data_IF_070161621978
#
_entry.id   IF_070161621978
#
_cell.length_a   1.000
_cell.length_b   1.000
_cell.length_c   1.000
_cell.angle_alpha   90.00
_cell.angle_beta   90.00
_cell.angle_gamma   90.00
#
_symmetry.space_group_name_H-M   'P 1'
#
loop_
_entity.id
_entity.type
_entity.pdbx_description
1 polymer ?
#
# COMPACT_ATOMS: atom_id res chain seq x y z
N UNK A 1 7.74 -17.17 -17.47
CA UNK A 1 7.22 -16.90 -16.14
C UNK A 1 6.38 -15.90 -16.19
N UNK A 2 4.97 -16.14 -16.08
CA UNK A 2 4.03 -14.64 -15.87
C UNK A 2 4.45 -13.97 -14.84
N UNK A 3 4.47 -12.20 -14.59
CA UNK A 3 5.26 -11.72 -14.11
C UNK A 3 4.29 -11.75 -12.69
N UNK A 4 3.00 -12.44 -12.45
CA UNK A 4 1.89 -12.50 -11.49
C UNK A 4 2.44 -13.58 -10.34
N UNK A 5 3.24 -14.44 -11.25
CA UNK A 5 3.90 -15.86 -10.61
C UNK A 5 5.38 -15.65 -10.03
N UNK A 6 5.77 -14.59 -10.56
CA UNK A 6 7.39 -14.14 -9.98
C UNK A 6 6.97 -13.19 -8.59
N UNK A 7 6.11 -12.30 -8.89
CA UNK A 7 5.45 -11.55 -7.96
C UNK A 7 5.10 -12.04 -6.48
N UNK A 8 4.44 -13.30 -7.11
CA UNK A 8 3.70 -14.31 -5.82
C UNK A 8 4.95 -14.86 -5.14
N UNK A 9 5.55 -15.62 -5.77
CA UNK A 9 7.05 -16.11 -5.29
C UNK A 9 7.89 -15.53 -4.68
N UNK A 10 7.97 -14.30 -5.00
CA UNK A 10 8.94 -13.18 -3.81
C UNK A 10 7.97 -12.84 -2.84
N UNK A 11 6.72 -12.69 -3.04
CA UNK A 11 5.81 -12.61 -1.30
C UNK A 11 6.00 -13.47 -0.59
N UNK A 12 5.80 -14.46 -1.05
CA UNK A 12 6.26 -16.45 -0.38
C UNK A 12 7.29 -16.55 -0.12
N UNK A 13 8.35 -15.76 -0.50
CA UNK A 13 9.51 -16.46 0.12
C UNK A 13 10.06 -15.07 0.67
N UNK A 14 9.40 -13.77 0.72
CA UNK A 14 9.45 -12.77 1.65
C UNK A 14 8.31 -12.24 3.01
N UNK A 15 7.66 -13.36 3.37
CA UNK A 15 6.24 -13.83 4.04
C UNK A 15 6.35 -12.25 5.28
N UNK A 16 7.64 -12.28 6.41
CA UNK A 16 7.79 -11.38 6.92
C UNK A 16 7.36 -9.89 6.84
N UNK A 17 8.13 -9.49 5.48
CA UNK A 17 8.44 -8.36 4.67
C UNK A 17 6.78 -8.12 4.96
N UNK A 18 6.47 -8.77 3.95
CA UNK A 18 4.43 -9.10 3.79
C UNK A 18 3.71 -8.13 4.62
N UNK A 19 3.87 -9.30 5.60
CA UNK A 19 2.95 -8.96 7.11
C UNK A 19 3.55 -8.06 7.83
N UNK A 20 4.85 -7.72 7.81
CA UNK A 20 5.52 -6.37 8.29
C UNK A 20 4.85 -4.76 8.25
N UNK A 21 4.65 -4.90 6.44
CA UNK A 21 4.29 -3.70 5.95
C UNK A 21 2.71 -3.88 5.87
N UNK A 22 1.81 -5.15 5.84
CA UNK A 22 0.62 -4.88 6.17
C UNK A 22 0.41 -4.44 7.66
N UNK A 23 0.78 -4.95 9.02
CA UNK A 23 0.85 -4.44 10.18
C UNK A 23 0.94 -2.96 10.26
N UNK A 24 2.12 -2.87 10.07
CA UNK A 24 2.17 -0.86 9.94
C UNK A 24 1.65 -0.10 9.47
N UNK A 25 1.19 -0.77 8.01
CA UNK A 25 0.38 0.33 7.14
C UNK A 25 -1.11 0.15 8.15
N UNK A 26 -1.86 -0.60 9.03
CA UNK A 26 -2.91 -0.93 9.56
C UNK A 26 -2.78 -0.13 10.74
N UNK A 27 -1.81 -0.47 11.71
CA UNK A 27 -1.43 0.47 12.65
C UNK A 27 -1.11 1.62 12.17
N UNK A 28 -0.75 2.37 11.57
CA UNK A 28 -0.68 3.81 11.29
C UNK A 28 -1.79 4.82 11.07
N UNK A 29 -2.40 3.34 10.19
CA UNK A 29 -4.11 4.40 9.70
C UNK A 29 -5.10 4.31 11.16
N UNK A 30 -5.04 3.17 11.39
CA UNK A 30 -5.83 3.08 13.34
C UNK A 30 -5.66 4.36 14.25
N UNK A 31 -3.97 4.82 14.47
CA UNK A 31 -3.35 5.53 14.77
C UNK A 31 -3.83 7.25 14.61
N UNK A 32 -4.60 7.35 13.59
CA UNK A 32 -5.85 8.29 13.05
C UNK A 32 -6.77 8.40 13.48
N UNK A 33 -7.48 7.03 13.84
CA UNK A 33 -8.62 7.13 14.74
C UNK A 33 -8.45 8.00 16.34
N UNK A 34 -7.35 7.35 16.78
CA UNK A 34 -6.88 8.00 18.05
C UNK A 34 -7.68 9.47 18.20
N UNK A 35 -7.32 10.54 17.01
CA UNK A 35 -7.65 11.83 16.85
C UNK A 35 -9.09 11.90 16.96
N UNK A 36 -9.61 10.70 16.40
CA UNK A 36 -11.10 11.25 15.39
C UNK A 36 -11.97 11.53 16.66
N UNK A 37 -11.52 9.87 17.91
CA UNK A 37 -12.11 9.38 18.69
C UNK A 37 -11.43 10.47 19.84
N UNK A 38 -10.50 10.94 19.97
CA UNK A 38 -10.34 11.64 20.82
C UNK A 38 -10.98 12.97 20.71
N UNK A 39 -11.61 13.84 19.58
CA UNK A 39 -11.77 15.15 19.22
C UNK A 39 -13.69 14.62 19.82
N UNK A 40 -13.82 13.72 19.29
CA UNK A 40 -15.23 12.95 19.49
C UNK A 40 -15.60 12.94 21.28
N UNK A 41 -14.95 12.23 22.12
CA UNK A 41 -14.78 12.93 23.70
C UNK A 41 -14.60 14.38 24.54
N UNK A 42 -13.47 14.93 23.06
CA UNK A 42 -13.42 16.49 24.15
C UNK A 42 -14.87 16.92 23.32
N UNK A 43 -15.65 16.69 22.55
CA UNK A 43 -17.21 16.89 22.27
C UNK A 43 -17.82 17.00 23.47
N UNK A 44 -18.37 15.34 23.30
CA UNK A 44 -18.85 15.05 24.56
C UNK A 44 -18.89 15.31 25.50
N UNK A 45 -17.59 15.53 26.50
CA UNK A 45 -17.70 16.66 27.74
C UNK A 45 -17.97 17.55 27.65
N UNK A 46 -17.95 18.38 26.47
CA UNK A 46 -18.43 19.76 26.07
C UNK A 46 -19.85 19.93 26.40
N UNK A 47 -20.66 18.97 25.74
CA UNK A 47 -21.92 19.48 25.82
C UNK A 47 -22.94 18.52 27.39
N UNK A 48 -21.88 18.20 27.74
CA UNK A 48 -22.10 17.28 28.96
C UNK A 48 -22.81 15.99 28.67
N UNK A 49 -22.50 15.48 27.84
CA UNK A 49 -22.75 13.75 27.52
C UNK A 49 -21.53 12.99 28.75
N UNK A 50 -22.02 11.88 28.49
CA UNK A 50 -21.10 11.11 29.28
C UNK A 50 -20.37 10.56 28.28
N UNK A 51 -18.60 10.72 28.73
CA UNK A 51 -17.88 10.13 27.90
C UNK A 51 -17.86 8.82 27.86
N UNK A 52 -17.19 8.30 26.46
CA UNK A 52 -17.34 7.03 26.08
C UNK A 52 -15.69 6.26 26.73
N UNK A 53 -14.87 7.04 26.94
CA UNK A 53 -13.43 6.74 27.87
C UNK A 53 -13.36 6.73 29.27
N UNK A 54 -14.42 8.04 29.83
CA UNK A 54 -14.20 8.34 31.10
C UNK A 54 -13.25 9.14 31.46
N UNK A 55 -12.38 9.76 30.33
CA UNK A 55 -11.29 10.36 30.39
C UNK A 55 -11.20 12.19 30.55
N UNK A 56 -10.62 12.39 31.58
CA UNK A 56 -10.64 13.80 31.79
C UNK A 56 -10.17 14.69 30.83
N UNK A 57 -10.38 15.41 30.56
CA UNK A 57 -10.18 16.47 29.22
C UNK A 57 -8.50 16.64 29.44
N UNK A 58 -8.05 17.09 29.99
CA UNK A 58 -6.55 17.21 30.28
C UNK A 58 -5.58 16.31 29.86
N UNK A 59 -6.04 14.96 30.11
CA UNK A 59 -5.56 13.46 30.06
C UNK A 59 -6.04 12.92 28.32
N UNK A 60 -6.93 13.51 27.61
CA UNK A 60 -7.33 13.25 26.17
C UNK A 60 -6.35 14.63 25.37
N UNK A 61 -6.07 15.23 25.90
CA UNK A 61 -4.95 16.23 25.47
C UNK A 61 -3.24 16.01 25.43
N UNK A 62 -3.16 15.13 26.07
CA UNK A 62 -1.86 14.46 26.42
C UNK A 62 -1.81 13.11 25.77
N UNK A 63 -2.78 12.03 25.78
CA UNK A 63 -2.89 10.87 25.32
C UNK A 63 -2.89 10.89 23.76
N UNK A 64 -3.35 11.85 23.51
CA UNK A 64 -4.35 11.51 21.52
C UNK A 64 -3.34 12.12 20.87
N UNK A 65 -2.26 13.23 21.20
CA UNK A 65 -1.14 13.64 20.35
C UNK A 65 0.20 12.74 20.17
N UNK A 66 0.25 12.02 21.86
CA UNK A 66 1.41 11.30 22.17
C UNK A 66 0.86 10.02 21.58
N UNK A 67 0.22 9.50 21.26
CA UNK A 67 -0.49 8.19 20.32
C UNK A 67 -0.21 8.04 19.07
N UNK A 68 -0.66 9.90 18.29
CA UNK A 68 -0.29 10.01 17.25
C UNK A 68 1.47 10.02 16.94
N UNK A 69 1.87 11.25 17.84
CA UNK A 69 3.22 11.16 17.68
C UNK A 69 4.00 10.04 17.48
N UNK A 70 3.74 9.05 18.77
CA UNK A 70 4.58 7.95 19.28
C UNK A 70 4.45 6.91 17.71
N UNK A 71 2.70 6.59 16.91
CA UNK A 71 2.69 5.96 16.07
C UNK A 71 2.45 6.34 14.55
N UNK A 72 3.21 7.82 13.93
CA UNK A 72 4.32 7.84 13.38
C UNK A 72 5.81 7.83 13.58
N UNK A 73 6.35 8.15 14.39
CA UNK A 73 7.14 7.34 14.58
C UNK A 73 7.60 6.13 14.21
N UNK A 74 7.49 5.27 14.86
CA UNK A 74 7.17 3.51 14.98
C UNK A 74 6.84 3.03 13.44
N UNK A 75 5.44 3.85 13.09
CA UNK A 75 5.16 3.78 11.31
C UNK A 75 6.62 4.65 10.23
N UNK A 76 6.87 5.25 10.34
CA UNK A 76 8.23 5.66 9.78
C UNK A 76 9.83 5.14 9.63
N UNK A 77 10.17 4.52 11.20
CA UNK A 77 11.05 3.57 11.42
C UNK A 77 10.55 2.48 11.00
N UNK A 78 9.89 1.85 10.82
CA UNK A 78 9.06 0.53 10.01
C UNK A 78 9.22 0.67 8.54
N UNK A 79 8.58 1.60 8.39
CA UNK A 79 8.63 1.98 6.15
C UNK A 79 10.56 1.94 5.93
N UNK A 80 11.20 2.56 7.34
CA UNK A 80 12.96 2.72 7.00
C UNK A 80 12.93 1.09 6.98
N UNK A 81 13.11 0.33 8.14
CA UNK A 81 13.06 -1.05 8.01
C UNK A 81 12.47 -2.42 7.08
N UNK A 82 11.51 -1.90 6.48
CA UNK A 82 10.67 -2.52 5.58
C UNK A 82 11.67 -1.65 3.99
N UNK A 83 12.14 -1.03 3.52
CA UNK A 83 12.89 -0.27 2.80
C UNK A 83 14.13 -1.15 2.47
N UNK A 84 14.94 -1.51 3.61
CA UNK A 84 15.94 -2.03 3.53
C UNK A 84 15.73 -3.48 2.90
N UNK A 85 14.30 -4.13 3.64
CA UNK A 85 14.11 -5.52 2.61
C UNK A 85 13.57 -5.70 1.50
N UNK A 86 13.11 -4.39 1.07
CA UNK A 86 12.92 -4.25 -0.60
C UNK A 86 14.11 -4.24 -1.54
N UNK A 87 15.21 -3.45 -1.16
CA UNK A 87 16.32 -3.50 -1.76
C UNK A 87 16.76 -4.91 -1.43
N UNK A 88 16.75 -5.53 -0.67
CA UNK A 88 17.39 -6.98 -0.44
C UNK A 88 16.73 -7.80 -1.49
N UNK A 89 15.26 -7.97 -1.78
CA UNK A 89 14.54 -8.24 -2.67
C UNK A 89 15.05 -8.12 -4.09
N UNK A 90 16.05 -6.90 -4.66
CA UNK A 90 15.83 -6.91 -5.74
C UNK A 90 17.34 -7.50 -5.97
N UNK A 91 17.87 -7.32 -4.69
CA UNK A 91 19.65 -7.68 -4.84
C UNK A 91 19.81 -9.15 -4.99
N UNK A 92 18.55 -9.81 -4.59
CA UNK A 92 18.03 -11.00 -4.79
C UNK A 92 17.81 -11.64 -6.20
N UNK A 93 17.11 -10.91 -6.76
CA UNK A 93 16.33 -10.95 -7.93
C UNK A 93 17.81 -10.91 -9.28
N UNK A 94 18.75 -9.91 -8.83
CA UNK A 94 19.78 -9.46 -9.49
C UNK A 94 20.62 -10.63 -9.67
N UNK A 95 21.32 -11.23 -8.70
CA UNK A 95 21.96 -12.01 -8.35
C UNK A 95 21.62 -13.44 -8.81
N UNK A 96 20.02 -13.57 -8.74
CA UNK A 96 19.57 -14.85 -9.32
C UNK A 96 19.64 -15.24 -10.95
N UNK A 97 19.31 -13.85 -11.47
CA UNK A 97 19.08 -13.53 -12.61
C UNK A 97 21.25 -13.61 -13.51
N UNK A 98 21.49 -13.36 -12.62
CA UNK A 98 23.55 -13.04 -12.63
C UNK A 98 23.44 -14.87 -12.59
N UNK A 99 23.33 -15.36 -11.69
CA UNK A 99 23.66 -16.52 -11.69
C UNK A 99 22.91 -17.72 -12.68
N UNK A 100 22.04 -17.27 -13.43
CA UNK A 100 21.44 -18.24 -14.40
C UNK A 100 22.09 -17.81 -15.85
N UNK A 101 22.19 -16.66 -15.65
CA UNK A 101 22.97 -16.29 -17.23
C UNK A 101 24.43 -17.31 -16.73
N UNK A 102 25.54 -17.15 -15.84
CA UNK A 102 26.72 -17.89 -15.44
C UNK A 102 26.52 -19.28 -16.21
N UNK A 103 25.22 -19.81 -15.91
CA UNK A 103 25.32 -21.00 -15.63
C UNK A 103 25.04 -21.56 -17.54
N UNK A 104 24.59 -20.29 -18.12
CA UNK A 104 24.39 -20.81 -19.40
C UNK A 104 25.84 -21.08 -20.26
N UNK A 105 26.14 -22.35 -21.41
CA UNK A 105 26.89 -22.55 -22.12
C UNK A 105 27.17 -21.43 -23.32
N UNK A 106 28.54 -20.93 -22.80
CA UNK A 106 29.15 -20.05 -23.80
C UNK A 106 28.39 -19.49 -24.99
N UNK A 107 28.39 -20.85 -25.94
CA UNK A 107 27.80 -20.52 -27.11
C UNK A 107 26.25 -20.14 -27.11
N UNK A 108 25.91 -20.06 -26.12
CA UNK A 108 24.03 -20.12 -25.99
C UNK A 108 23.76 -18.62 -26.21
N UNK A 109 23.35 -17.51 -27.45
CA UNK A 109 22.96 -16.27 -27.13
C UNK A 109 21.66 -16.53 -25.86
N UNK A 110 21.79 -15.24 -25.54
CA UNK A 110 20.53 -14.48 -24.80
C UNK A 110 19.24 -13.96 -26.13
N UNK A 111 18.50 -14.59 -26.27
CA UNK A 111 17.52 -14.19 -27.28
C UNK A 111 17.31 -12.78 -27.29
N UNK A 112 17.55 -12.07 -27.06
CA UNK A 112 17.33 -10.58 -26.95
C UNK A 112 18.62 -10.19 -27.02
N UNK A 113 18.76 -8.27 -27.82
CA UNK A 113 19.60 -7.55 -27.74
C UNK A 113 20.13 -7.43 -26.39
N UNK A 114 21.70 -6.91 -26.60
CA UNK A 114 22.55 -6.61 -25.30
C UNK A 114 22.12 -5.79 -24.60
N UNK A 115 21.62 -4.73 -25.09
CA UNK A 115 20.85 -3.32 -24.84
C UNK A 115 19.46 -3.89 -24.00
N UNK A 116 18.60 -4.52 -24.89
CA UNK A 116 17.80 -4.73 -23.79
C UNK A 116 17.68 -5.80 -22.92
N UNK A 117 18.52 -6.78 -23.20
CA UNK A 117 19.10 -7.77 -21.95
C UNK A 117 19.19 -6.79 -20.85
N UNK A 118 19.99 -5.52 -20.82
CA UNK A 118 20.52 -5.20 -19.79
C UNK A 118 19.73 -4.17 -19.35
N UNK A 119 19.02 -3.25 -20.31
CA UNK A 119 17.19 -2.60 -19.61
C UNK A 119 16.34 -3.44 -19.17
N UNK A 120 16.47 -4.31 -19.09
CA UNK A 120 15.47 -5.54 -18.55
C UNK A 120 16.10 -5.53 -17.04
N UNK A 121 17.38 -5.82 -17.28
CA UNK A 121 18.11 -6.71 -15.67
C UNK A 121 17.91 -5.47 -14.95
N UNK A 122 17.60 -3.77 -15.40
CA UNK A 122 17.83 -2.64 -14.30
C UNK A 122 16.50 -2.19 -13.97
N UNK A 123 15.62 -2.27 -15.14
CA UNK A 123 14.40 -1.65 -14.87
C UNK A 123 12.93 -2.84 -14.42
N UNK A 124 13.41 -4.00 -14.77
CA UNK A 124 12.09 -5.29 -14.75
C UNK A 124 12.49 -5.70 -13.69
N UNK A 125 13.75 -5.50 -12.76
CA UNK A 125 13.63 -6.55 -11.74
C UNK A 125 13.34 -5.14 -10.71
N UNK A 126 13.64 -3.86 -10.64
CA UNK A 126 12.87 -3.07 -9.31
C UNK A 126 11.33 -2.76 -9.83
N UNK A 127 10.77 -2.87 -11.33
CA UNK A 127 9.53 -3.20 -11.36
C UNK A 127 8.70 -4.36 -10.41
N UNK A 128 9.23 -5.28 -10.76
CA UNK A 128 8.64 -6.87 -9.59
C UNK A 128 8.99 -6.40 -8.72
N UNK A 129 9.86 -5.97 -7.51
CA UNK A 129 10.00 -6.29 -6.03
C UNK A 129 9.25 -4.74 -5.76
N UNK A 130 9.10 -3.58 -6.98
CA UNK A 130 7.64 -2.70 -6.01
C UNK A 130 6.59 -3.21 -6.59
N UNK A 131 6.26 -3.75 -7.70
CA UNK A 131 5.12 -4.46 -7.69
C UNK A 131 4.42 -5.42 -6.17
N UNK A 132 5.44 -6.21 -5.83
CA UNK A 132 5.32 -7.22 -4.76
C UNK A 132 5.10 -5.99 -3.08
N UNK A 133 5.63 -4.80 -3.13
CA UNK A 133 5.97 -3.72 -2.15
C UNK A 133 4.24 -3.42 -2.69
N UNK A 134 3.68 -2.72 -3.30
CA UNK A 134 2.58 -2.25 -3.55
C UNK A 134 1.38 -2.69 -3.45
N UNK A 135 1.58 -4.14 -3.87
CA UNK A 135 0.58 -4.77 -3.49
C UNK A 135 0.35 -5.29 -1.75
N UNK A 136 1.38 -5.42 -1.27
CA UNK A 136 1.36 -5.88 0.48
C UNK A 136 0.93 -4.34 0.74
N UNK A 137 1.27 -3.21 0.19
CA UNK A 137 0.82 -1.99 1.11
C UNK A 137 -1.19 -1.96 0.43
N UNK A 138 -0.99 -2.20 -0.33
CA UNK A 138 -2.46 -1.77 -1.13
C UNK A 138 -3.38 -3.22 -0.12
N UNK A 139 -3.00 -3.97 0.59
CA UNK A 139 -3.64 -5.28 1.47
C UNK A 139 -3.77 -4.62 2.58
N UNK A 140 -3.07 -4.12 3.29
CA UNK A 140 -3.33 -3.31 4.21
C UNK A 140 -4.50 -2.26 4.55
N UNK A 141 -4.21 -1.18 3.34
CA UNK A 141 -5.70 -0.75 2.86
C UNK A 141 -6.76 -1.13 3.05
N UNK A 142 -6.71 -2.19 1.98
CA UNK A 142 -8.26 -2.81 2.12
C UNK A 142 -8.80 -3.62 3.54
N UNK A 143 -7.66 -4.25 4.14
CA UNK A 143 -8.20 -4.57 5.83
C UNK A 143 -8.28 -3.66 6.48
N UNK A 144 -7.59 -2.64 6.35
CA UNK A 144 -7.91 -0.80 7.42
C UNK A 144 -9.36 -0.68 6.52
N UNK A 145 -9.59 -0.37 5.74
CA UNK A 145 -10.69 0.03 4.68
C UNK A 145 -12.35 -1.06 5.59
N UNK A 146 -12.08 -2.29 5.58
CA UNK A 146 -13.14 -3.48 5.79
C UNK A 146 -12.96 -3.07 7.34
N UNK A 147 -12.24 -3.06 8.42
CA UNK A 147 -12.29 -3.25 9.70
C UNK A 147 -12.95 -1.66 10.20
N UNK A 148 -12.70 -0.57 9.44
CA UNK A 148 -13.23 1.20 9.56
C UNK A 148 -14.25 0.87 9.04
N UNK A 149 -14.82 0.37 7.71
CA UNK A 149 -16.19 0.55 7.36
C UNK A 149 -17.35 -0.50 8.31
N UNK A 150 -16.64 -1.18 8.51
CA UNK A 150 -17.76 -1.84 9.64
C UNK A 150 -17.74 -1.41 10.41
N UNK A 151 -17.13 -0.52 11.09
CA UNK A 151 -17.63 0.13 12.14
C UNK A 151 -18.29 1.25 12.19
N UNK A 152 -18.07 1.82 11.34
CA UNK A 152 -19.38 2.93 11.03
C UNK A 152 -20.55 2.13 10.28
N UNK A 153 -20.43 1.33 9.68
CA UNK A 153 -22.10 0.65 9.85
C UNK A 153 -22.85 -0.11 11.11
N UNK A 154 -21.96 -0.09 11.86
CA UNK A 154 -22.43 -0.43 13.26
C UNK A 154 -22.82 0.52 14.09
N UNK A 155 -21.93 1.98 14.20
CA UNK A 155 -22.58 3.24 14.71
C UNK A 155 -23.73 3.60 14.06
N UNK A 156 -23.67 3.66 12.98
CA UNK A 156 -25.22 3.88 12.01
C UNK A 156 -24.93 3.82 10.03
N UNK A 157 -25.53 2.57 10.18
CA UNK A 157 -25.37 2.37 8.58
C UNK A 157 -25.98 3.24 7.46
N UNK A 158 -27.15 4.18 7.90
CA UNK A 158 -27.93 5.30 7.03
C UNK A 158 -26.97 6.21 6.43
N UNK A 159 -25.78 6.68 8.23
CA UNK A 159 -25.57 7.80 7.99
C UNK A 159 -24.11 7.48 6.64
N UNK A 160 -23.24 6.32 7.02
CA UNK A 160 -22.35 5.97 6.08
C UNK A 160 -22.64 5.20 4.61
N UNK A 161 -23.92 4.87 4.59
CA UNK A 161 -24.84 5.04 3.07
C UNK A 161 -24.33 6.25 2.61
N UNK A 162 -25.14 7.38 3.14
CA UNK A 162 -25.34 8.68 2.87
C UNK A 162 -23.68 8.82 1.97
N UNK A 163 -22.80 8.79 3.17
CA UNK A 163 -21.48 9.24 2.58
C UNK A 163 -21.01 8.28 1.67
N UNK A 164 -20.87 7.06 1.33
CA UNK A 164 -19.93 6.41 0.70
C UNK A 164 -20.94 6.10 -0.85
N UNK A 165 -22.18 5.99 -0.78
CA UNK A 165 -23.25 5.94 -2.11
C UNK A 165 -22.50 7.40 -3.03
N UNK A 166 -22.27 8.50 -2.86
CA UNK A 166 -22.26 9.32 -4.26
C UNK A 166 -20.01 8.85 -4.10
N UNK A 167 -19.76 8.58 -3.24
CA UNK A 167 -18.09 8.16 -3.15
C UNK A 167 -18.02 6.92 -3.94
N UNK A 168 -18.84 6.07 -4.21
CA UNK A 168 -19.00 4.97 -4.92
C UNK A 168 -19.22 5.38 -6.38
N UNK A 169 -20.30 6.23 -6.74
CA UNK A 169 -20.58 6.89 -7.98
C UNK A 169 -19.07 7.51 -8.51
N UNK A 170 -18.47 8.06 -7.67
CA UNK A 170 -17.53 9.21 -8.66
C UNK A 170 -16.77 7.77 -8.84
N UNK A 171 -16.62 6.73 -8.21
CA UNK A 171 -15.43 5.27 -8.64
C UNK A 171 -16.06 4.91 -9.89
N UNK A 172 -16.88 4.57 -9.57
CA UNK A 172 -17.93 3.93 -10.52
C UNK A 172 -17.70 4.82 -11.92
N UNK A 173 -18.24 6.10 -12.47
CA UNK A 173 -17.63 6.79 -13.43
C UNK A 173 -16.09 6.77 -13.49
N UNK A 174 -15.27 6.92 -12.39
CA UNK A 174 -13.68 6.71 -12.97
C UNK A 174 -13.54 5.80 -13.47
N UNK A 175 -14.04 4.22 -12.99
CA UNK A 175 -13.73 3.04 -13.60
C UNK A 175 -13.93 2.49 -14.98
N UNK A 176 -15.54 3.72 -15.41
CA UNK A 176 -15.82 3.13 -16.46
C UNK A 176 -15.07 4.03 -17.70
N UNK A 177 -14.65 5.34 -17.40
CA UNK A 177 -13.60 6.06 -17.99
C UNK A 177 -12.60 5.66 -18.41
N UNK A 178 -12.02 4.39 -17.77
CA UNK A 178 -10.33 3.34 -17.82
C UNK A 178 -10.36 3.53 -19.05
N UNK A 179 -11.21 2.66 -19.55
CA UNK A 179 -11.85 1.91 -21.32
C UNK A 179 -10.84 3.54 -22.44
N UNK A 180 -11.56 4.40 -22.06
CA UNK A 180 -11.57 5.47 -23.43
C UNK A 180 -10.38 5.96 -22.76
N UNK A 181 -9.54 5.90 -21.48
CA UNK A 181 -7.97 6.83 -21.43
C UNK A 181 -7.09 6.16 -21.83
N UNK A 182 -7.46 4.83 -21.96
CA UNK A 182 -6.32 3.56 -22.00
C UNK A 182 -6.74 3.57 -24.02
N UNK A 183 -7.38 3.80 -24.68
CA UNK A 183 -7.51 4.02 -26.03
C UNK A 183 -7.00 5.09 -26.41
N UNK A 184 -7.34 7.00 -25.85
CA UNK A 184 -6.69 7.66 -26.33
C UNK A 184 -4.98 7.74 -25.75
N UNK A 185 -4.75 7.16 -24.79
CA UNK A 185 -3.23 6.76 -24.38
C UNK A 185 -2.36 5.68 -25.94
N UNK A 186 -3.31 4.81 -26.46
CA UNK A 186 -2.58 3.84 -27.54
C UNK A 186 -2.29 5.44 -28.56
N UNK A 187 -3.59 5.99 -29.28
CA UNK A 187 -3.34 7.32 -30.04
C UNK A 187 -2.74 8.03 -29.80
N UNK A 188 -2.23 8.75 -28.88
CA UNK A 188 -1.30 9.69 -28.70
C UNK A 188 0.24 8.87 -28.53
N UNK A 189 0.47 7.73 -28.36
CA UNK A 189 1.68 7.20 -28.36
C UNK A 189 1.83 6.71 -30.44
N UNK A 190 0.84 6.17 -30.97
CA UNK A 190 1.28 6.27 -32.48
C UNK A 190 1.73 7.29 -32.55
N UNK A 191 0.93 8.57 -32.79
CA UNK A 191 1.10 9.73 -33.03
C UNK A 191 2.32 10.63 -32.64
N UNK A 192 2.99 10.14 -31.63
CA UNK A 192 4.31 10.57 -31.29
C UNK A 192 5.54 9.33 -31.91
N UNK A 193 5.36 8.44 -32.42
CA UNK A 193 5.97 7.52 -32.87
C UNK A 193 6.59 7.86 -34.58
N UNK A 194 5.85 8.13 -35.51
CA UNK A 194 5.51 9.15 -36.36
C UNK A 194 6.15 10.35 -36.31
#
# INVERSE_FOLDING_TARGET
MSTWKNTWSLMKFRKGYVIGTIITSIGWLLSRFAVSFGIQEIIDILVGETPFLALDMRTLFIIVPFIYVSTFILGSISDIVLWLFYISGEVLIRRNLMRGLLQKPGAQAIPTTTGESISRFRGDVTHAVNLAHRISIRLGFVVYAVITLSYMFYISWKATALIFIPFLMILAIGLLERKRINELRKVRRKATAE
#
